data_IF_752203638395
#
_entry.id   IF_752203638395
#
_cell.length_a   1.000
_cell.length_b   1.000
_cell.length_c   1.000
_cell.angle_alpha   90.00
_cell.angle_beta   90.00
_cell.angle_gamma   90.00
#
_symmetry.space_group_name_H-M   'P 1'
#
loop_
_entity.id
_entity.type
_entity.pdbx_description
1 polymer ?
#
# COMPACT_ATOMS: atom_id res chain seq x y z
N UNK A 1 -3.83 -14.39 13.63
CA UNK A 1 -4.13 -13.14 13.66
C UNK A 1 -5.50 -12.92 13.24
N UNK A 2 -6.94 -11.80 13.82
CA UNK A 2 -8.11 -12.02 12.99
C UNK A 2 -7.93 -10.72 12.69
N UNK A 3 -8.12 -10.39 10.92
CA UNK A 3 -7.56 -9.46 10.43
C UNK A 3 -8.86 -9.15 10.10
N UNK A 4 -9.47 -7.72 10.37
CA UNK A 4 -10.32 -6.73 9.93
C UNK A 4 -10.58 -6.46 8.33
N UNK A 5 -11.49 -6.12 7.68
CA UNK A 5 -12.00 -5.97 6.59
C UNK A 5 -11.33 -4.20 6.52
N UNK A 6 -11.49 -4.25 7.64
CA UNK A 6 -11.10 -2.76 7.66
C UNK A 6 -9.62 -2.43 7.50
N UNK A 7 -8.49 -3.22 7.87
CA UNK A 7 -7.43 -3.39 7.78
C UNK A 7 -7.00 -3.58 6.31
N UNK A 8 -7.62 -3.57 5.27
CA UNK A 8 -7.28 -3.60 3.67
C UNK A 8 -7.64 -2.79 3.32
N UNK A 9 -6.92 -1.97 2.40
CA UNK A 9 -6.39 -0.77 1.64
C UNK A 9 -6.32 -1.68 0.00
N UNK A 10 -7.23 -0.59 -0.53
CA UNK A 10 -6.33 -0.55 -1.97
C UNK A 10 -5.66 0.60 -2.18
N UNK A 11 -5.35 0.69 -3.70
CA UNK A 11 -4.59 1.69 -4.10
C UNK A 11 -4.96 3.26 -4.15
N UNK A 12 -6.56 3.68 -3.92
CA UNK A 12 -7.05 4.69 -3.53
C UNK A 12 -6.56 5.09 -2.24
N UNK A 13 -6.96 3.77 -0.88
CA UNK A 13 -6.22 4.36 0.17
C UNK A 13 -5.26 4.12 0.60
N UNK A 14 -4.49 3.91 0.06
CA UNK A 14 -3.02 3.79 0.15
C UNK A 14 -2.26 5.35 -0.72
N UNK A 15 -2.76 6.03 -1.47
CA UNK A 15 -2.97 6.98 -1.91
C UNK A 15 -2.98 8.57 -0.77
N UNK A 16 -3.93 7.91 -0.63
CA UNK A 16 -4.93 9.10 0.95
C UNK A 16 -3.83 8.91 1.91
N UNK A 17 -3.33 7.71 2.42
CA UNK A 17 -2.50 7.37 3.67
C UNK A 17 -1.36 7.86 3.53
N UNK A 18 -0.56 7.71 2.05
CA UNK A 18 0.74 8.11 1.61
C UNK A 18 0.87 9.81 1.59
N UNK A 19 0.05 10.49 1.21
CA UNK A 19 0.06 11.67 0.66
C UNK A 19 0.57 11.73 -0.82
N UNK A 20 0.82 10.95 -1.70
CA UNK A 20 1.47 10.85 -2.84
C UNK A 20 0.28 10.07 -3.80
N UNK A 21 1.15 10.54 -5.05
CA UNK A 21 -0.31 10.35 -6.53
C UNK A 21 0.21 8.56 -6.70
N UNK A 22 -0.73 8.59 -7.77
CA UNK A 22 -0.69 7.36 -7.90
C UNK A 22 0.80 7.05 -8.86
N UNK A 23 0.95 7.64 -9.78
CA UNK A 23 2.41 7.82 -10.85
C UNK A 23 3.19 7.25 -9.63
N UNK A 24 3.74 7.93 -8.55
CA UNK A 24 4.67 8.34 -7.88
C UNK A 24 4.91 6.58 -7.04
N UNK A 25 3.98 6.12 -6.62
CA UNK A 25 3.86 4.84 -5.90
C UNK A 25 3.84 3.46 -7.09
N UNK A 26 3.57 3.83 -8.23
CA UNK A 26 3.75 3.38 -9.44
C UNK A 26 5.13 2.39 -9.80
N UNK A 27 5.91 3.73 -9.67
CA UNK A 27 7.48 3.75 -9.65
C UNK A 27 8.40 3.03 -8.42
N UNK A 28 7.41 3.11 -7.30
CA UNK A 28 8.51 2.15 -6.16
C UNK A 28 7.61 0.15 -6.33
N UNK A 29 6.44 0.73 -7.00
CA UNK A 29 5.64 -1.34 -6.94
C UNK A 29 6.84 -1.56 -8.22
N UNK A 30 7.29 -0.63 -9.20
CA UNK A 30 7.76 -1.66 -10.66
C UNK A 30 9.66 -1.58 -9.67
N UNK A 31 9.83 -0.84 -9.17
CA UNK A 31 10.90 -1.28 -8.37
C UNK A 31 11.41 -2.13 -7.44
N UNK A 32 10.23 -2.77 -7.01
CA UNK A 32 10.38 -3.26 -5.64
C UNK A 32 10.59 -3.06 -4.50
N UNK A 33 10.56 -1.62 -4.57
CA UNK A 33 10.98 -0.68 -3.16
C UNK A 33 9.80 -0.39 -2.52
N UNK A 34 8.09 -1.16 -2.80
CA UNK A 34 6.74 -0.96 -2.62
C UNK A 34 6.54 -2.20 -1.68
N UNK A 35 5.59 -2.23 -0.95
CA UNK A 35 5.02 -3.54 -0.49
C UNK A 35 4.47 -4.42 -1.42
N UNK A 36 4.85 -5.74 -0.97
CA UNK A 36 3.97 -7.31 -2.15
C UNK A 36 2.48 -6.96 -1.81
N UNK A 37 1.67 -6.57 -2.60
CA UNK A 37 0.37 -6.84 -2.22
C UNK A 37 -0.39 -8.20 -1.80
N UNK A 38 -0.97 -7.82 -0.64
CA UNK A 38 -1.65 -9.24 -0.44
C UNK A 38 -2.83 -10.23 -1.42
N UNK A 39 -2.83 -9.70 -2.10
CA UNK A 39 -3.68 -10.25 -3.20
C UNK A 39 -3.99 -8.53 -4.42
N UNK A 40 -4.54 -9.37 -5.90
CA UNK A 40 -4.97 -8.56 -6.60
C UNK A 40 -6.30 -8.48 -7.09
N UNK A 41 -7.12 -7.68 -7.01
CA UNK A 41 -8.62 -8.28 -7.52
C UNK A 41 -8.70 -6.68 -9.24
N UNK A 42 -9.67 -6.90 -9.64
CA UNK A 42 -9.95 -6.45 -10.79
C UNK A 42 -9.94 -4.96 -10.49
N UNK A 43 -10.24 -4.08 -9.23
CA UNK A 43 -9.78 -2.93 -9.29
C UNK A 43 -8.23 -2.18 -8.63
N UNK A 44 -7.68 -3.54 -8.65
CA UNK A 44 -6.29 -3.49 -8.19
C UNK A 44 -5.70 -4.48 -6.91
N UNK A 45 -4.10 -3.89 -6.66
CA UNK A 45 -3.71 -4.41 -5.82
C UNK A 45 -4.39 -4.28 -4.40
N UNK A 46 -4.68 -4.92 -3.52
CA UNK A 46 -4.45 -4.64 -1.61
C UNK A 46 -3.77 -4.96 -1.04
N UNK A 47 -3.53 -4.07 -0.08
CA UNK A 47 -2.30 -4.41 0.93
C UNK A 47 -3.64 -4.33 2.23
N UNK A 48 -2.30 -4.87 3.20
CA UNK A 48 -2.71 -4.33 4.62
C UNK A 48 -2.41 -3.21 4.90
N UNK A 49 -3.06 -2.42 6.01
CA UNK A 49 -3.02 -1.28 6.67
C UNK A 49 -1.32 -0.95 7.17
N UNK A 50 -0.98 -1.86 7.96
CA UNK A 50 0.15 -2.06 8.56
C UNK A 50 1.25 -1.73 7.42
N UNK A 51 1.17 -2.75 6.39
CA UNK A 51 2.59 -2.79 5.57
C UNK A 51 2.61 -1.74 4.70
N UNK A 52 1.50 -0.45 4.84
CA UNK A 52 1.49 0.36 3.98
C UNK A 52 2.43 1.50 5.54
N UNK A 53 1.62 1.34 6.80
CA UNK A 53 2.34 2.34 7.37
C UNK A 53 3.94 1.63 7.78
N UNK A 54 4.70 0.63 8.08
CA UNK A 54 5.95 0.18 8.15
C UNK A 54 6.52 0.98 6.76
N UNK A 55 5.98 0.83 5.36
CA UNK A 55 6.87 1.31 4.41
C UNK A 55 7.09 3.56 4.59
N UNK A 56 5.61 3.34 4.78
CA UNK A 56 6.09 5.17 5.28
C UNK A 56 7.20 5.24 6.91
N UNK A 57 7.25 4.58 7.53
CA UNK A 57 7.87 4.62 8.30
C UNK A 57 9.27 4.39 8.58
N UNK A 58 9.57 3.21 7.36
CA UNK A 58 10.99 2.94 6.92
C UNK A 58 12.05 4.22 5.90
N UNK A 59 10.92 4.70 5.36
CA UNK A 59 11.28 6.50 4.81
C UNK A 59 11.15 7.52 5.31
N UNK A 60 10.53 7.77 6.43
CA UNK A 60 11.07 9.02 7.77
C UNK A 60 12.23 9.10 8.36
N UNK A 61 12.71 7.75 8.49
CA UNK A 61 14.40 8.26 8.80
C UNK A 61 15.56 8.12 7.64
#
# INVERSE_FOLDING_TARGET
>A
MLVNVDDLVGFGEVCEMTGKTKGYLQVYIKRGQFPEPITTLSCGPIWLKEQIEDWMESRSK
#
